data_IF_194302968301
#
_entry.id   IF_194302968301
#
_cell.length_a   1.000
_cell.length_b   1.000
_cell.length_c   1.000
_cell.angle_alpha   90.00
_cell.angle_beta   90.00
_cell.angle_gamma   90.00
#
_symmetry.space_group_name_H-M   'P 1'
#
loop_
_entity.id
_entity.type
_entity.pdbx_description
1 polymer ?
#
# COMPACT_ATOMS: atom_id res chain seq x y z
N UNK A 1 19.00 -0.96 21.37
CA UNK A 1 18.51 -1.98 20.70
C UNK A 1 18.31 -2.04 19.27
N UNK A 2 18.68 -2.73 18.57
CA UNK A 2 18.09 -3.09 16.82
C UNK A 2 17.48 -3.71 16.61
N UNK A 3 16.39 -3.08 16.00
CA UNK A 3 14.94 -3.72 15.68
C UNK A 3 15.49 -4.53 14.68
N UNK A 4 14.46 -5.41 14.31
CA UNK A 4 14.69 -6.20 12.80
C UNK A 4 13.44 -5.82 11.81
N UNK A 5 12.87 -5.14 12.65
CA UNK A 5 11.67 -4.23 11.69
C UNK A 5 11.53 -3.52 12.46
N UNK A 6 11.22 -1.92 11.62
CA UNK A 6 10.49 -0.89 12.14
C UNK A 6 8.96 -0.55 11.19
N UNK A 7 7.87 -0.69 11.71
CA UNK A 7 6.45 -0.06 10.86
C UNK A 7 6.82 1.29 11.26
N UNK A 8 6.05 1.73 10.31
CA UNK A 8 5.77 3.46 10.32
C UNK A 8 3.96 2.96 9.33
N UNK A 9 3.41 3.69 10.12
CA UNK A 9 2.40 4.28 9.57
C UNK A 9 1.83 5.16 9.37
N UNK A 10 0.79 5.77 8.35
CA UNK A 10 0.93 7.32 7.64
C UNK A 10 -0.56 7.18 7.11
N UNK A 11 -1.07 8.25 7.17
CA UNK A 11 -2.88 8.91 6.99
C UNK A 11 -3.08 9.08 5.80
N UNK A 12 -2.15 9.73 5.12
CA UNK A 12 -2.45 9.95 3.69
C UNK A 12 -1.52 9.37 3.07
N UNK A 13 -1.79 9.82 1.27
CA UNK A 13 -1.57 9.02 0.15
C UNK A 13 -0.12 9.87 -0.52
N UNK A 14 0.11 9.21 -1.44
CA UNK A 14 1.26 10.02 -2.03
C UNK A 14 0.96 11.18 -2.81
N UNK A 15 -0.86 11.47 -3.24
CA UNK A 15 -1.12 12.55 -4.62
C UNK A 15 -2.13 13.17 -3.49
N UNK A 16 -2.36 12.62 -2.45
CA UNK A 16 -3.30 13.78 -1.46
C UNK A 16 -2.98 14.83 -1.34
N UNK A 17 -4.28 16.40 -1.86
CA UNK A 17 -3.78 17.13 -2.06
C UNK A 17 -3.98 18.59 -0.51
N UNK A 18 -4.85 17.17 0.00
CA UNK A 18 -4.95 18.03 1.42
C UNK A 18 -3.62 17.94 2.65
N UNK A 19 -2.47 16.58 2.47
CA UNK A 19 -1.35 16.40 2.87
C UNK A 19 -0.80 14.95 1.86
N UNK A 20 0.26 15.24 0.98
CA UNK A 20 0.84 14.33 0.46
C UNK A 20 1.55 13.21 1.29
N UNK A 21 1.50 13.13 2.86
CA UNK A 21 2.56 12.97 3.50
C UNK A 21 2.68 11.58 3.59
N UNK A 22 2.29 10.75 2.83
CA UNK A 22 3.14 9.56 2.36
C UNK A 22 4.87 9.57 1.71
N UNK A 23 5.26 10.25 1.56
CA UNK A 23 6.58 10.88 0.78
C UNK A 23 7.84 10.75 1.96
N UNK A 24 6.94 11.47 3.19
CA UNK A 24 8.04 11.54 4.04
C UNK A 24 8.58 10.33 4.68
N UNK A 25 7.65 9.27 4.69
CA UNK A 25 8.12 7.80 5.08
C UNK A 25 9.15 7.00 4.10
N UNK A 26 8.80 7.73 3.00
CA UNK A 26 9.78 7.16 1.74
C UNK A 26 11.28 7.71 2.00
N UNK A 27 11.37 9.15 2.11
CA UNK A 27 12.31 10.11 1.70
C UNK A 27 13.10 9.97 3.00
N UNK A 28 12.03 10.52 4.43
CA UNK A 28 12.71 10.64 5.89
C UNK A 28 12.97 9.44 6.41
N UNK A 29 12.48 8.35 6.64
CA UNK A 29 12.67 7.61 7.04
C UNK A 29 13.13 6.55 6.37
N UNK A 30 13.31 6.60 4.85
CA UNK A 30 13.78 5.89 4.32
C UNK A 30 13.41 4.08 4.05
N UNK A 31 11.79 3.91 4.21
CA UNK A 31 11.09 2.70 4.34
C UNK A 31 11.61 2.30 2.45
N UNK A 32 11.57 1.03 2.66
CA UNK A 32 12.11 0.34 1.67
C UNK A 32 11.16 -0.69 1.41
N UNK A 33 9.93 -0.86 2.13
CA UNK A 33 9.14 -1.84 1.60
C UNK A 33 7.58 -1.13 1.97
N UNK A 34 6.20 -1.12 1.01
CA UNK A 34 5.74 -0.22 1.20
C UNK A 34 4.30 -1.40 1.05
N UNK A 35 3.55 -1.33 1.88
CA UNK A 35 2.37 -1.79 1.96
C UNK A 35 0.92 -0.79 1.68
N UNK A 36 0.26 -0.78 0.58
CA UNK A 36 -0.34 0.47 0.43
C UNK A 36 -2.34 -0.17 0.99
N UNK A 37 -3.15 0.97 1.14
CA UNK A 37 -4.39 0.74 1.27
C UNK A 37 -4.83 1.04 0.51
N UNK A 38 -6.10 0.85 -0.72
CA UNK A 38 -6.71 1.38 -1.32
C UNK A 38 -8.47 1.08 -1.17
N UNK A 39 -9.26 1.85 -1.24
CA UNK A 39 -10.90 1.64 -1.09
C UNK A 39 -11.40 1.52 -2.39
N UNK A 40 -12.01 0.61 -3.30
CA UNK A 40 -12.42 0.43 -4.45
C UNK A 40 -13.49 1.67 -5.33
N UNK A 41 -14.24 1.41 -4.10
CA UNK A 41 -15.40 2.27 -3.99
C UNK A 41 -15.62 4.00 -4.26
N UNK A 42 -14.28 4.10 -3.77
CA UNK A 42 -14.11 5.62 -3.38
C UNK A 42 -13.49 6.47 -4.59
N UNK A 43 -14.49 7.61 -4.78
CA UNK A 43 -13.49 8.18 -5.95
C UNK A 43 -13.02 9.36 -5.67
N UNK A 44 -13.33 10.03 -4.11
CA UNK A 44 -12.43 11.08 -4.39
C UNK A 44 -11.99 11.11 -3.08
N UNK A 45 -10.82 12.07 -2.60
CA UNK A 45 -9.98 12.13 -1.45
C UNK A 45 -10.83 12.79 -0.38
N UNK A 46 -11.57 13.44 -0.12
CA UNK A 46 -12.73 14.21 -0.12
C UNK A 46 -13.59 14.27 -0.37
N UNK A 47 -14.46 13.01 0.11
CA UNK A 47 -16.21 13.47 -0.06
C UNK A 47 -16.91 14.23 0.95
N UNK A 48 -16.81 15.56 1.00
CA UNK A 48 -17.92 16.71 1.93
C UNK A 48 -18.91 15.78 0.52
N UNK A 49 -20.31 16.31 1.49
CA UNK A 49 -21.44 16.04 0.97
C UNK A 49 -22.41 16.56 -0.58
N UNK A 50 -21.54 17.46 -0.67
CA UNK A 50 -22.19 18.12 -2.02
C UNK A 50 -20.66 18.43 -3.10
N UNK A 51 -19.75 17.97 -2.32
CA UNK A 51 -18.39 18.51 -3.30
C UNK A 51 -17.46 17.38 -3.19
N UNK A 52 -17.52 16.84 -5.31
CA UNK A 52 -16.77 15.51 -6.02
C UNK A 52 -15.08 16.57 -6.41
N UNK A 53 -14.44 17.02 -5.05
CA UNK A 53 -13.42 17.87 -5.37
C UNK A 53 -12.14 17.75 -5.88
N UNK A 54 -11.52 15.83 -5.55
CA UNK A 54 -10.74 15.71 -6.03
C UNK A 54 -10.63 13.98 -6.18
N UNK A 55 -10.62 13.79 -7.55
CA UNK A 55 -10.83 12.59 -7.75
C UNK A 55 -9.19 11.59 -7.61
N UNK A 56 -9.30 10.44 -6.73
CA UNK A 56 -8.35 9.62 -6.34
C UNK A 56 -7.73 8.50 -7.80
N UNK A 57 -6.69 9.34 -8.25
CA UNK A 57 -6.27 8.70 -9.39
C UNK A 57 -6.05 7.24 -9.26
N UNK A 58 -5.22 6.33 -9.96
CA UNK A 58 -5.51 4.85 -10.74
C UNK A 58 -4.33 4.69 -9.69
N UNK A 59 -4.30 3.93 -8.81
CA UNK A 59 -3.39 3.09 -7.73
C UNK A 59 -1.81 2.56 -8.48
N UNK A 60 -2.21 1.84 -9.82
CA UNK A 60 -1.11 2.11 -10.43
C UNK A 60 0.48 2.90 -10.39
N UNK A 61 -0.56 4.25 -10.54
CA UNK A 61 0.58 5.38 -10.74
C UNK A 61 1.13 5.59 -8.58
N UNK A 62 0.50 5.39 -8.06
CA UNK A 62 1.01 4.89 -6.35
C UNK A 62 2.13 4.39 -6.34
N UNK A 63 2.02 3.05 -7.00
CA UNK A 63 3.04 1.85 -7.38
C UNK A 63 4.03 2.40 -8.23
N UNK A 64 3.87 3.24 -8.83
CA UNK A 64 5.29 3.89 -10.10
C UNK A 64 5.46 4.69 -9.04
N UNK A 65 5.31 6.05 -8.31
CA UNK A 65 6.24 6.62 -7.22
C UNK A 65 6.54 6.13 -6.02
N UNK A 66 6.38 4.95 -6.14
CA UNK A 66 6.66 4.02 -4.52
C UNK A 66 8.46 3.89 -5.51
N UNK A 67 8.41 3.13 -6.29
CA UNK A 67 9.33 2.56 -7.27
C UNK A 67 10.25 3.32 -7.44
N UNK A 68 10.07 4.81 -7.96
CA UNK A 68 10.30 5.99 -8.42
C UNK A 68 11.32 6.62 -6.78
N UNK A 69 10.84 6.06 -5.61
CA UNK A 69 11.16 6.61 -4.59
C UNK A 69 12.63 5.82 -3.87
N UNK A 70 12.82 4.65 -5.00
CA UNK A 70 13.43 3.36 -4.54
C UNK A 70 12.80 2.12 -3.19
N UNK A 71 11.75 2.75 -3.04
CA UNK A 71 10.91 1.80 -2.33
C UNK A 71 10.16 0.59 -3.08
N UNK A 72 9.92 -0.53 -2.59
CA UNK A 72 9.00 -1.58 -3.18
C UNK A 72 7.79 -2.10 -2.82
N UNK A 73 6.78 -1.73 -3.39
CA UNK A 73 5.56 -2.33 -2.78
C UNK A 73 5.25 -3.55 -2.89
N UNK A 74 5.29 -3.74 -1.55
CA UNK A 74 4.67 -5.43 -0.91
C UNK A 74 3.70 -6.18 -1.10
N UNK A 75 2.56 -5.31 -0.60
CA UNK A 75 0.97 -5.76 -1.83
C UNK A 75 0.29 -4.19 -0.91
N UNK A 76 -0.64 -4.72 -1.21
CA UNK A 76 -2.05 -3.90 -1.73
C UNK A 76 -2.87 -4.73 -0.62
N UNK A 77 -3.60 -3.81 0.55
CA UNK A 77 -5.09 -3.86 1.30
C UNK A 77 -6.25 -3.22 0.95
N UNK A 78 -7.24 -4.12 0.71
CA UNK A 78 -8.78 -3.30 -0.03
C UNK A 78 -9.37 -3.05 1.64
N UNK A 79 -9.76 -1.87 1.69
CA UNK A 79 -11.07 -1.34 2.15
C UNK A 79 -12.46 -1.66 1.68
N UNK A 80 -13.17 -2.55 2.33
CA UNK A 80 -14.18 -3.35 1.70
C UNK A 80 -15.37 -2.14 1.92
N UNK A 81 -15.10 -0.95 2.26
CA UNK A 81 -16.39 0.26 2.13
C UNK A 81 -17.12 0.13 1.27
N UNK A 82 -18.32 0.23 1.49
CA UNK A 82 -19.16 0.00 0.20
C UNK A 82 -19.07 -1.27 -0.44
N UNK A 83 -18.40 -1.82 -0.28
CA UNK A 83 -18.54 -3.38 -1.18
C UNK A 83 -19.06 -4.60 -0.47
N UNK A 84 -19.80 -5.40 -1.25
CA UNK A 84 -20.67 -6.52 -0.72
C UNK A 84 -18.81 -7.53 -0.80
N UNK A 85 -19.80 -9.05 -0.41
CA UNK A 85 -18.32 -10.00 -0.61
C UNK A 85 -17.93 -9.82 -1.80
N UNK A 86 -19.14 -10.44 -2.77
CA UNK A 86 -18.52 -10.79 -3.99
C UNK A 86 -17.82 -9.84 -4.74
N UNK A 87 -18.14 -8.35 -4.63
CA UNK A 87 -17.39 -7.33 -5.12
C UNK A 87 -16.51 -7.49 -4.78
N UNK A 88 -15.95 -7.19 -3.43
CA UNK A 88 -14.66 -7.40 -2.82
C UNK A 88 -13.99 -8.54 -3.37
N UNK A 89 -14.53 -10.10 -3.28
CA UNK A 89 -13.69 -10.72 -4.01
C UNK A 89 -13.35 -10.66 -5.69
N UNK A 90 -13.86 -10.20 -6.57
CA UNK A 90 -14.06 -9.76 -7.54
C UNK A 90 -12.84 -8.65 -7.76
N UNK A 91 -12.84 -7.48 -6.96
CA UNK A 91 -11.96 -6.50 -7.05
C UNK A 91 -10.37 -7.24 -6.52
N UNK A 92 -10.59 -7.55 -5.89
CA UNK A 92 -9.19 -8.23 -5.21
C UNK A 92 -8.48 -9.33 -6.09
N UNK A 93 -9.06 -9.83 -6.64
CA UNK A 93 -8.69 -10.73 -7.90
C UNK A 93 -8.47 -9.72 -9.23
N UNK A 94 -9.16 -8.61 -9.73
CA UNK A 94 -8.76 -8.27 -10.88
C UNK A 94 -7.43 -6.71 -10.58
N UNK A 95 -7.14 -6.32 -8.80
CA UNK A 95 -6.04 -5.89 -8.47
C UNK A 95 -5.16 -6.77 -9.09
N UNK A 96 -5.27 -8.03 -8.24
CA UNK A 96 -3.80 -8.61 -7.97
C UNK A 96 -3.31 -9.19 -8.97
N UNK A 97 -4.13 -9.55 -10.50
CA UNK A 97 -3.88 -9.72 -11.79
C UNK A 97 -3.53 -8.50 -12.56
N UNK A 98 -3.82 -7.56 -11.88
CA UNK A 98 -3.66 -5.90 -12.49
C UNK A 98 -2.28 -5.70 -12.38
N UNK A 99 -1.83 -5.63 -11.45
CA UNK A 99 -0.59 -4.65 -10.07
C UNK A 99 0.55 -6.09 -10.12
N UNK A 100 0.13 -7.46 -10.29
CA UNK A 100 1.30 -8.14 -10.09
C UNK A 100 1.86 -8.46 -8.62
N UNK A 101 0.60 -7.62 -7.68
CA UNK A 101 1.52 -7.93 -6.37
C UNK A 101 0.47 -8.20 -5.65
N UNK A 102 0.40 -9.25 -4.44
CA UNK A 102 -0.67 -9.99 -3.67
C UNK A 102 -1.38 -8.43 -2.97
N UNK A 103 -3.09 -8.82 -3.48
CA UNK A 103 -4.41 -7.85 -2.68
C UNK A 103 -4.48 -8.82 -1.32
N UNK A 104 -4.89 -7.86 -0.38
CA UNK A 104 -5.64 -8.49 1.00
C UNK A 104 -6.45 -7.96 1.48
N UNK A 105 -7.48 -8.38 1.80
CA UNK A 105 -8.51 -8.05 2.62
C UNK A 105 -8.54 -8.22 4.16
N UNK A 106 -7.88 -7.72 4.92
CA UNK A 106 -7.08 -7.59 6.25
C UNK A 106 -8.74 -7.84 6.79
N UNK A 107 -9.63 -7.15 7.00
CA UNK A 107 -10.63 -7.39 7.36
C UNK A 107 -11.35 -8.67 7.59
N UNK A 108 -11.70 -9.53 6.13
CA UNK A 108 -12.30 -10.49 5.85
C UNK A 108 -11.44 -11.70 6.09
N UNK A 109 -10.36 -11.57 5.87
CA UNK A 109 -9.28 -12.76 5.55
C UNK A 109 -8.62 -12.60 6.30
N UNK A 110 -7.93 -11.69 6.75
CA UNK A 110 -6.99 -11.56 8.00
C UNK A 110 -5.85 -11.24 7.43
N UNK A 111 -4.40 -11.79 8.24
CA UNK A 111 -3.41 -10.79 7.83
C UNK A 111 -2.45 -12.14 6.91
N UNK A 112 -3.02 -13.52 6.91
CA UNK A 112 -2.45 -14.56 6.66
C UNK A 112 -1.29 -14.63 5.37
N UNK A 113 -2.07 -14.20 4.16
CA UNK A 113 -0.68 -13.61 2.96
C UNK A 113 -0.31 -13.00 2.97
N UNK A 114 -0.41 -11.74 3.80
CA UNK A 114 0.86 -11.16 4.01
C UNK A 114 1.95 -11.26 4.88
N UNK A 115 1.66 -12.37 6.16
CA UNK A 115 2.95 -12.59 6.42
C UNK A 115 3.95 -13.11 6.00
N UNK A 116 3.89 -14.30 4.87
CA UNK A 116 5.00 -14.73 3.81
C UNK A 116 5.93 -14.05 3.17
N UNK A 117 5.30 -12.24 2.59
CA UNK A 117 5.46 -11.82 1.65
C UNK A 117 6.33 -10.46 2.79
N UNK A 118 6.11 -10.29 3.34
CA UNK A 118 6.74 -9.46 4.69
C UNK A 118 8.21 -10.10 5.14
N UNK A 119 7.91 -11.32 5.24
CA UNK A 119 9.10 -12.12 6.11
C UNK A 119 10.63 -12.69 5.02
N UNK A 120 10.15 -12.79 3.46
CA UNK A 120 10.74 -12.85 2.50
C UNK A 120 11.17 -11.16 2.03
N UNK A 121 10.89 -9.82 2.21
CA UNK A 121 11.07 -9.03 2.00
C UNK A 121 12.31 -8.39 3.12
N UNK A 122 12.14 -9.01 4.61
CA UNK A 122 13.16 -9.06 5.41
C UNK A 122 14.45 -9.61 5.34
N UNK A 123 13.99 -11.12 4.65
CA UNK A 123 15.48 -11.70 4.83
C UNK A 123 16.01 -11.19 3.57
N UNK A 124 15.49 -11.04 2.31
CA UNK A 124 16.23 -10.10 1.40
C UNK A 124 16.93 -9.15 2.13
N UNK A 125 16.22 -8.33 2.73
CA UNK A 125 16.92 -6.98 3.25
C UNK A 125 17.99 -7.46 3.81
N UNK A 126 18.56 -8.51 4.50
CA UNK A 126 18.87 -8.64 5.30
C UNK A 126 20.24 -9.30 4.74
N UNK A 127 20.21 -9.97 3.64
CA UNK A 127 21.25 -10.81 2.53
C UNK A 127 21.89 -9.39 2.02
N UNK A 128 21.11 -8.67 1.13
CA UNK A 128 21.84 -7.10 0.77
C UNK A 128 22.71 -6.57 1.98
N UNK A 129 22.11 -6.51 2.75
CA UNK A 129 23.11 -5.91 3.86
C UNK A 129 24.19 -6.44 4.51
N UNK A 130 24.27 -7.68 3.86
CA UNK A 130 26.02 -8.42 4.41
C UNK A 130 26.66 -8.49 2.66
N UNK A 131 26.36 -8.39 1.48
CA UNK A 131 27.28 -7.75 0.37
C UNK A 131 27.60 -6.88 0.10
N UNK A 132 27.08 -5.80 0.72
CA UNK A 132 27.63 -3.95 1.02
C UNK A 132 28.86 -3.85 1.99
N UNK A 133 29.40 -5.11 2.51
CA UNK A 133 30.38 -5.07 3.56
C UNK A 133 31.67 -5.45 2.99
#
# INVERSE_FOLDING_TARGET
EHPDLILLEGQSSLRNPSGPCGSEYLCSALAKGVIIQCAPKQKYFLADDERELWPIPPIEGELELINLYGSKTLAVTLNSYNLTKTELQSEQKNLEARLGVPVICPMEDGMGRLLPVVKEFIADQTLNRKVEI
#
